data_IF_654719562025
#
_entry.id   IF_654719562025
#
_cell.length_a   1.000
_cell.length_b   1.000
_cell.length_c   1.000
_cell.angle_alpha   90.00
_cell.angle_beta   90.00
_cell.angle_gamma   90.00
#
_symmetry.space_group_name_H-M   'P 1'
#
loop_
_entity.id
_entity.type
_entity.pdbx_description
1 polymer ?
#
# COMPACT_ATOMS: atom_id res chain seq x y z
N UNK A 1 12.81 -6.34 1.66
CA UNK A 1 12.25 -5.34 2.49
C UNK A 1 10.73 -4.95 2.07
N UNK A 2 10.63 -3.90 0.98
CA UNK A 2 9.43 -3.69 0.42
C UNK A 2 8.56 -4.47 -0.53
N UNK A 3 9.05 -5.55 -0.84
CA UNK A 3 8.61 -6.81 -1.17
C UNK A 3 7.65 -7.60 -0.37
N UNK A 4 8.79 -7.58 0.49
CA UNK A 4 8.25 -8.48 2.00
C UNK A 4 6.50 -7.84 2.21
N UNK A 5 6.97 -6.41 2.96
CA UNK A 5 5.99 -5.57 3.58
C UNK A 5 4.53 -5.73 2.62
N UNK A 6 4.70 -5.68 1.11
CA UNK A 6 3.32 -5.54 0.29
C UNK A 6 3.17 -7.46 0.25
N UNK A 7 3.64 -8.12 0.38
CA UNK A 7 3.15 -9.49 0.59
C UNK A 7 2.64 -9.49 1.79
N UNK A 8 3.23 -9.51 3.04
CA UNK A 8 2.44 -9.45 4.65
C UNK A 8 1.42 -8.65 4.59
N UNK A 9 0.94 -7.26 3.40
CA UNK A 9 -0.27 -6.00 3.64
C UNK A 9 -0.96 -7.69 2.90
N UNK A 10 -0.81 -7.67 1.52
CA UNK A 10 -1.68 -8.67 0.78
C UNK A 10 -2.00 -9.89 1.60
N UNK A 11 -1.68 -10.34 2.57
CA UNK A 11 -1.97 -11.45 3.19
C UNK A 11 -2.61 -10.97 4.34
N UNK A 12 -2.63 -10.01 4.77
CA UNK A 12 -3.87 -9.21 5.83
C UNK A 12 -4.91 -8.91 4.90
N UNK A 13 -4.99 -7.89 4.14
CA UNK A 13 -6.34 -8.00 3.42
C UNK A 13 -7.07 -8.84 3.06
N UNK A 14 -6.59 -9.91 2.47
CA UNK A 14 -7.28 -10.90 1.80
C UNK A 14 -8.23 -11.95 3.00
N UNK A 15 -7.92 -11.70 4.33
CA UNK A 15 -8.55 -12.58 5.30
C UNK A 15 -10.03 -12.18 5.16
N UNK A 16 -10.97 -13.17 5.21
CA UNK A 16 -12.66 -12.48 4.98
C UNK A 16 -13.24 -12.03 6.34
N UNK A 17 -12.67 -11.63 7.33
CA UNK A 17 -12.64 -10.58 8.41
C UNK A 17 -11.99 -9.68 8.27
N UNK A 18 -10.94 -9.45 7.68
CA UNK A 18 -11.11 -7.99 7.28
C UNK A 18 -11.61 -7.72 6.15
N UNK A 19 -11.72 -8.02 4.90
CA UNK A 19 -13.08 -7.94 4.11
C UNK A 19 -13.74 -7.38 4.50
N UNK A 20 -14.46 -8.30 5.52
CA UNK A 20 -15.98 -8.01 6.04
C UNK A 20 -15.55 -6.72 6.53
N UNK A 21 -14.72 -6.26 7.67
CA UNK A 21 -14.40 -5.18 8.41
C UNK A 21 -14.49 -3.72 7.15
N UNK A 22 -13.16 -3.96 6.68
CA UNK A 22 -13.53 -2.95 5.53
C UNK A 22 -14.49 -2.68 4.65
N UNK A 23 -15.33 -3.44 4.27
CA UNK A 23 -16.55 -3.02 3.83
C UNK A 23 -17.37 -2.12 4.56
N UNK A 24 -17.57 -2.88 5.85
CA UNK A 24 -18.54 -1.97 6.74
C UNK A 24 -17.79 -0.91 7.35
N UNK A 25 -16.55 -0.66 7.36
CA UNK A 25 -16.18 0.34 7.96
C UNK A 25 -15.98 1.63 6.56
N UNK A 26 -15.91 1.25 5.40
CA UNK A 26 -15.86 1.83 4.16
C UNK A 26 -17.64 2.37 4.44
N UNK A 27 -18.27 1.69 4.47
CA UNK A 27 -20.05 2.40 4.63
C UNK A 27 -20.22 2.85 5.49
N UNK A 28 -19.77 2.70 6.99
CA UNK A 28 -20.05 3.95 8.09
C UNK A 28 -19.30 5.37 7.64
N UNK A 29 -18.30 5.20 6.98
CA UNK A 29 -17.35 6.55 6.98
C UNK A 29 -17.82 7.21 5.42
N UNK A 30 -19.09 7.39 4.72
CA UNK A 30 -19.59 7.61 3.90
C UNK A 30 -21.02 8.49 4.62
N UNK A 31 -21.51 7.68 6.07
CA UNK A 31 -22.28 8.56 6.56
C UNK A 31 -21.93 9.42 7.59
N UNK A 32 -20.31 9.29 8.27
CA UNK A 32 -19.46 10.00 8.79
C UNK A 32 -18.05 10.46 8.49
N UNK A 33 -18.18 11.19 8.08
CA UNK A 33 -16.78 11.91 7.05
C UNK A 33 -16.01 11.96 8.92
N UNK A 34 -16.32 12.46 9.73
CA UNK A 34 -15.14 12.85 10.60
C UNK A 34 -14.50 11.70 11.01
N UNK A 35 -15.64 9.94 10.96
CA UNK A 35 -14.69 8.85 11.07
C UNK A 35 -13.46 8.59 10.01
N UNK A 36 -13.78 8.88 9.08
CA UNK A 36 -12.74 8.80 7.53
C UNK A 36 -11.81 9.68 8.06
N UNK A 37 -11.75 10.72 8.30
CA UNK A 37 -10.64 11.81 8.70
C UNK A 37 -9.52 11.26 9.75
N UNK A 38 -10.85 10.61 10.71
CA UNK A 38 -9.87 9.66 11.84
C UNK A 38 -9.01 8.66 11.59
N UNK A 39 -9.58 7.88 10.53
CA UNK A 39 -8.77 6.86 10.00
C UNK A 39 -7.58 7.10 9.82
N UNK A 40 -7.82 8.37 8.70
CA UNK A 40 -6.86 8.47 7.63
C UNK A 40 -5.58 9.00 8.16
N UNK A 41 -6.10 9.86 9.18
CA UNK A 41 -4.74 10.60 10.08
C UNK A 41 -3.84 9.36 10.91
N UNK A 42 -4.79 8.67 11.90
CA UNK A 42 -4.42 7.48 12.77
C UNK A 42 -3.63 6.40 11.81
N UNK A 43 -4.10 5.90 11.01
CA UNK A 43 -3.55 4.60 10.33
C UNK A 43 -2.54 4.52 8.63
N UNK A 44 -3.79 5.34 7.79
CA UNK A 44 -2.91 5.14 6.46
C UNK A 44 -1.69 6.41 6.74
N UNK A 45 -2.40 7.47 6.81
CA UNK A 45 -1.00 8.48 6.81
C UNK A 45 0.35 8.16 7.83
N UNK A 46 -0.04 7.64 9.35
CA UNK A 46 1.20 7.21 9.99
C UNK A 46 1.90 6.14 9.04
N UNK A 47 1.44 5.06 8.27
CA UNK A 47 1.99 4.04 7.50
C UNK A 47 2.93 4.78 6.47
N UNK A 48 2.34 5.56 5.68
CA UNK A 48 2.74 6.37 4.34
C UNK A 48 3.73 7.29 5.24
N UNK A 49 3.90 7.70 6.12
CA UNK A 49 5.16 8.47 6.39
C UNK A 49 6.28 7.58 7.34
N UNK A 50 5.87 6.29 7.54
CA UNK A 50 6.69 5.70 7.96
C UNK A 50 7.52 5.15 6.68
N UNK A 51 7.30 4.26 5.66
CA UNK A 51 7.67 4.38 4.36
C UNK A 51 8.60 5.31 3.49
N UNK A 52 7.80 7.00 3.73
CA UNK A 52 8.78 8.05 3.40
C UNK A 52 9.43 8.50 3.87
N UNK A 53 9.83 8.26 5.35
CA UNK A 53 11.16 8.29 6.13
C UNK A 53 11.76 7.44 5.85
N UNK A 54 11.84 6.01 5.65
CA UNK A 54 12.84 4.83 5.30
C UNK A 54 13.22 5.50 3.94
N UNK A 55 12.88 5.78 2.95
CA UNK A 55 13.01 6.45 1.63
C UNK A 55 13.76 7.47 1.39
N UNK A 56 13.46 8.68 2.41
CA UNK A 56 14.56 9.32 2.91
C UNK A 56 15.92 9.15 3.26
N UNK A 57 15.38 8.20 4.13
CA UNK A 57 16.88 7.91 4.62
C UNK A 57 17.80 7.31 3.77
N UNK A 58 17.14 6.58 2.96
CA UNK A 58 17.68 5.90 2.03
C UNK A 58 18.38 6.72 0.87
N UNK A 59 17.37 7.77 0.29
CA UNK A 59 18.36 8.99 -0.18
C UNK A 59 19.40 9.55 0.22
N UNK A 60 19.46 9.74 1.68
CA UNK A 60 20.23 10.52 2.53
C UNK A 60 21.58 10.00 2.39
N UNK A 61 21.42 8.20 2.39
CA UNK A 61 22.70 7.41 2.65
C UNK A 61 23.27 7.47 1.20
N UNK A 62 22.69 7.99 -0.04
CA UNK A 62 22.99 7.83 -1.33
C UNK A 62 22.85 5.92 -2.19
N UNK A 63 21.60 5.37 -0.82
CA UNK A 63 21.38 3.73 -1.57
C UNK A 63 20.13 3.89 -3.02
N UNK A 64 19.30 5.38 -2.89
CA UNK A 64 18.50 5.82 -3.88
C UNK A 64 18.22 7.00 -4.05
N UNK A 65 17.50 7.54 -5.76
CA UNK A 65 17.33 8.88 -5.32
C UNK A 65 15.92 8.53 -5.36
N UNK A 66 15.27 9.86 -4.34
CA UNK A 66 14.30 9.82 -3.85
C UNK A 66 13.79 11.28 -3.52
N UNK A 67 13.12 12.35 -4.49
CA UNK A 67 13.16 13.49 -4.58
C UNK A 67 12.09 13.98 -3.55
N UNK A 68 10.84 13.30 -3.90
CA UNK A 68 9.75 13.53 -3.00
C UNK A 68 8.87 12.33 -2.35
N UNK A 69 9.67 11.63 -0.73
CA UNK A 69 9.53 10.62 -0.65
C UNK A 69 7.93 10.49 0.23
N UNK A 70 7.46 11.64 0.41
CA UNK A 70 5.44 11.60 0.55
C UNK A 70 4.91 11.09 -0.92
N UNK A 71 5.68 11.53 -2.00
CA UNK A 71 4.67 11.43 -3.01
C UNK A 71 5.10 9.59 -3.64
N UNK A 72 6.50 9.52 -3.76
CA UNK A 72 6.77 7.94 -3.77
C UNK A 72 6.05 6.53 -2.64
N UNK A 73 6.12 7.04 -1.26
CA UNK A 73 5.31 6.13 -0.83
C UNK A 73 3.99 6.43 -0.99
N UNK A 74 3.07 7.05 -1.83
CA UNK A 74 1.84 6.91 -1.87
C UNK A 74 1.62 5.97 -3.30
N UNK A 75 3.14 6.04 -4.35
CA UNK A 75 2.60 5.17 -5.29
C UNK A 75 3.04 4.00 -4.93
N UNK A 76 3.93 4.00 -4.03
CA UNK A 76 4.08 2.14 -3.32
C UNK A 76 2.95 1.48 -2.95
N UNK A 77 1.98 2.48 -2.27
CA UNK A 77 1.43 1.76 -1.51
C UNK A 77 0.25 1.69 -2.86
N UNK A 78 -0.12 2.62 -3.54
CA UNK A 78 -0.78 2.70 -4.82
C UNK A 78 -0.72 0.83 -5.70
N UNK A 79 0.19 -0.04 -5.33
CA UNK A 79 0.64 -0.78 -6.23
C UNK A 79 -0.89 -1.84 -6.28
N UNK A 80 -1.20 -2.21 -4.29
CA UNK A 80 -1.94 -3.06 -4.06
C UNK A 80 -3.48 -2.66 -4.47
N UNK A 81 -3.71 -1.37 -4.89
CA UNK A 81 -4.68 -0.60 -4.72
C UNK A 81 -5.78 -0.90 -5.35
N UNK A 82 -5.86 -1.59 -6.78
CA UNK A 82 -6.62 -2.14 -7.44
C UNK A 82 -6.93 -4.03 -6.93
N UNK A 83 -6.44 -4.32 -6.30
CA UNK A 83 -6.50 -5.65 -5.17
C UNK A 83 -7.34 -5.22 -4.49
N UNK A 84 -7.28 -4.19 -3.38
CA UNK A 84 -7.73 -3.78 -2.50
C UNK A 84 -9.54 -3.42 -2.97
N UNK A 85 -9.57 -2.68 -4.15
CA UNK A 85 -10.56 -2.16 -5.17
C UNK A 85 -11.32 -3.25 -5.04
N UNK A 86 -10.86 -4.36 -6.00
CA UNK A 86 -11.96 -5.32 -6.58
C UNK A 86 -12.26 -6.64 -4.83
N UNK A 87 -11.32 -6.23 -3.88
CA UNK A 87 -12.06 -6.84 -2.45
C UNK A 87 -13.16 -6.22 -1.92
N UNK A 88 -13.46 -4.51 -2.17
CA UNK A 88 -14.08 -4.05 -1.14
C UNK A 88 -15.47 -3.94 -2.08
N UNK A 89 -15.52 -3.88 -3.85
CA UNK A 89 -16.11 -4.50 -4.32
C UNK A 89 -16.99 -5.74 -4.20
N UNK A 90 -16.70 -6.52 -3.66
CA UNK A 90 -17.11 -8.12 -3.43
C UNK A 90 -16.85 -8.82 -4.65
N UNK A 91 -15.57 -8.25 -5.80
CA UNK A 91 -15.04 -9.36 -6.56
C UNK A 91 -13.74 -10.24 -6.40
N UNK A 92 -14.21 -11.42 -7.13
CA UNK A 92 -12.68 -12.52 -6.51
C UNK A 92 -11.68 -11.09 -7.19
N UNK A 93 -10.54 -11.57 -6.42
CA UNK A 93 -9.10 -11.65 -6.83
C UNK A 93 -8.76 -13.07 -7.78
N UNK A 94 -8.62 -12.76 -9.03
CA UNK A 94 -8.83 -13.84 -10.08
C UNK A 94 -7.52 -14.33 -10.09
N UNK A 95 -6.23 -13.37 -9.44
CA UNK A 95 -5.23 -14.24 -9.38
C UNK A 95 -4.81 -14.75 -8.29
N UNK A 96 -4.57 -16.22 -8.33
CA UNK A 96 -3.69 -16.92 -7.10
C UNK A 96 -2.34 -15.80 -6.63
N UNK A 97 -2.05 -16.65 -5.52
CA UNK A 97 -1.64 -15.69 -4.46
C UNK A 97 0.08 -16.16 -4.93
N UNK A 98 0.46 -16.99 -6.13
CA UNK A 98 1.56 -16.85 -6.50
C UNK A 98 2.00 -15.78 -7.85
N UNK A 99 0.57 -15.62 -8.36
CA UNK A 99 0.60 -14.66 -9.57
C UNK A 99 0.50 -12.82 -8.84
N UNK A 100 0.08 -13.11 -7.45
CA UNK A 100 -0.18 -11.48 -7.04
C UNK A 100 1.31 -11.33 -6.39
N UNK A 101 2.19 -12.08 -5.73
CA UNK A 101 3.62 -12.43 -5.40
C UNK A 101 4.51 -11.79 -6.12
N UNK A 102 4.56 -12.69 -7.58
CA UNK A 102 4.56 -12.00 -8.96
C UNK A 102 4.48 -10.88 -9.20
N UNK A 103 2.98 -10.16 -9.64
CA UNK A 103 2.74 -8.60 -9.45
C UNK A 103 3.60 -7.64 -8.85
N UNK A 104 3.29 -8.41 -7.10
CA UNK A 104 4.63 -7.51 -6.42
C UNK A 104 5.84 -7.40 -6.48
N UNK A 105 6.20 -7.99 -7.13
CA UNK A 105 8.12 -8.21 -6.77
C UNK A 105 8.54 -7.54 -8.42
N UNK A 106 7.49 -7.81 -9.00
CA UNK A 106 7.68 -6.89 -10.49
C UNK A 106 7.35 -5.47 -10.10
N UNK A 107 6.62 -4.96 -9.76
CA UNK A 107 5.98 -3.77 -9.01
C UNK A 107 6.85 -2.93 -8.64
N UNK A 108 7.42 -3.69 -7.42
CA UNK A 108 8.60 -3.22 -6.42
C UNK A 108 9.82 -2.89 -7.19
N UNK A 109 10.46 -4.13 -8.24
CA UNK A 109 11.22 -3.87 -9.07
C UNK A 109 11.11 -2.59 -9.87
N UNK A 110 10.36 -2.38 -10.48
CA UNK A 110 10.30 -1.20 -11.78
C UNK A 110 10.12 0.29 -10.56
N UNK A 111 9.70 0.26 -9.27
CA UNK A 111 9.76 1.07 -8.43
C UNK A 111 11.07 1.53 -8.00
N UNK A 112 11.88 0.52 -7.72
CA UNK A 112 13.35 0.79 -7.49
C UNK A 112 14.02 1.09 -8.57
N UNK A 113 13.94 0.44 -9.85
CA UNK A 113 14.40 1.39 -10.84
C UNK A 113 14.04 2.73 -11.26
N UNK A 114 12.80 3.54 -10.86
CA UNK A 114 12.50 4.60 -10.86
C UNK A 114 13.40 5.89 -9.76
N UNK A 115 14.00 4.97 -9.04
CA UNK A 115 14.53 5.34 -7.95
C UNK A 115 15.84 5.12 -8.02
N UNK A 116 16.54 4.50 -9.05
CA UNK A 116 17.58 4.47 -9.32
C UNK A 116 18.47 5.98 -9.28
N UNK A 117 20.00 5.89 -8.47
CA UNK A 117 20.93 6.81 -8.35
C UNK A 117 21.40 6.46 -9.54
N UNK A 118 21.35 7.76 -10.25
CA UNK A 118 22.30 8.18 -11.85
C UNK A 118 23.86 7.85 -11.21
#
# INVERSE_FOLDING_TARGET
YLNQTLIRFYQHIIKPKNIAFMRLFTEQTQKEIQLAHYFYDQCALNIQNTIAFALSQANDLNAIYCSNPHFSAMMYFGILRDVEWRLLMGLEVSANDAEITDYINYSVDLFLKAHQKL
#
